data_IF_302410731824
#
_entry.id   IF_302410731824
#
_cell.length_a   1.000
_cell.length_b   1.000
_cell.length_c   1.000
_cell.angle_alpha   90.00
_cell.angle_beta   90.00
_cell.angle_gamma   90.00
#
_symmetry.space_group_name_H-M   'P 1'
#
loop_
_entity.id
_entity.type
_entity.pdbx_description
1 polymer ?
#
# COMPACT_ATOMS: atom_id res chain seq x y z
N UNK A 1 43.34 -10.89 5.45
CA UNK A 1 44.65 -10.36 5.13
C UNK A 1 44.91 -9.14 6.12
N UNK A 2 46.15 -8.55 5.89
CA UNK A 2 47.01 -7.64 6.29
C UNK A 2 47.59 -6.69 5.48
N UNK A 3 47.18 -5.37 5.40
CA UNK A 3 48.44 -4.08 4.76
C UNK A 3 48.88 -3.59 5.77
N UNK A 4 49.81 -3.34 5.14
CA UNK A 4 51.21 -2.27 5.93
C UNK A 4 51.20 -0.66 5.49
N UNK A 5 50.31 -0.53 6.84
CA UNK A 5 50.26 1.43 6.41
C UNK A 5 51.26 2.00 7.16
N UNK A 6 52.51 2.18 6.68
CA UNK A 6 53.66 2.80 7.06
C UNK A 6 54.53 1.77 7.91
N UNK A 7 54.85 1.58 9.23
CA UNK A 7 55.51 1.21 10.14
C UNK A 7 54.36 -0.01 10.69
N UNK A 8 53.00 -0.06 10.37
CA UNK A 8 52.54 -0.69 11.33
C UNK A 8 50.84 -1.58 10.21
N UNK A 9 50.50 -2.74 11.16
CA UNK A 9 50.06 -3.85 10.17
C UNK A 9 48.64 -3.24 10.70
N UNK A 10 47.91 -2.93 9.10
CA UNK A 10 46.39 -3.20 9.22
C UNK A 10 45.98 -4.43 9.05
N UNK A 11 44.78 -4.83 10.03
CA UNK A 11 43.74 -6.04 9.93
C UNK A 11 42.77 -5.55 8.21
N UNK A 12 42.69 -6.11 7.34
CA UNK A 12 41.61 -6.20 6.41
C UNK A 12 40.38 -7.76 6.71
N UNK A 13 39.85 -7.30 6.99
CA UNK A 13 38.69 -8.31 6.45
C UNK A 13 37.65 -8.00 5.41
N UNK A 14 37.93 -8.93 4.48
CA UNK A 14 37.69 -9.34 2.77
C UNK A 14 37.00 -10.28 2.85
N UNK A 15 35.87 -10.43 2.29
CA UNK A 15 35.08 -11.73 2.02
C UNK A 15 34.87 -12.10 0.34
N UNK A 16 36.30 -11.90 -0.50
CA UNK A 16 36.73 -11.96 -1.40
C UNK A 16 38.67 -12.07 -1.54
N UNK A 17 39.02 -12.72 -2.09
CA UNK A 17 40.45 -13.19 -2.52
C UNK A 17 40.72 -11.39 -3.09
N UNK A 18 41.23 -10.51 -2.51
CA UNK A 18 42.00 -9.32 -3.30
C UNK A 18 42.98 -9.27 -3.87
N UNK A 19 43.08 -9.09 -5.10
CA UNK A 19 44.59 -9.31 -5.59
C UNK A 19 46.06 -8.27 -5.22
N UNK A 20 46.69 -8.22 -4.72
CA UNK A 20 48.20 -7.11 -4.72
C UNK A 20 47.82 -6.02 -5.71
N UNK A 21 48.00 -5.18 -4.60
CA UNK A 21 47.88 -3.43 -5.14
C UNK A 21 46.63 -2.99 -5.47
N UNK A 22 45.50 -3.71 -5.14
CA UNK A 22 43.85 -3.24 -5.13
C UNK A 22 43.80 -1.93 -4.60
N UNK A 23 43.06 -0.58 -4.77
CA UNK A 23 42.47 -0.54 -3.89
C UNK A 23 41.42 -0.42 -2.86
N UNK A 24 41.86 -0.51 -1.74
CA UNK A 24 40.31 -1.04 -0.81
C UNK A 24 40.05 0.15 -0.31
N UNK A 25 38.14 0.49 -0.06
CA UNK A 25 37.82 0.84 0.46
C UNK A 25 36.12 0.36 1.29
N UNK A 26 36.62 0.89 2.88
CA UNK A 26 35.72 0.21 3.63
C UNK A 26 35.69 0.99 4.78
N UNK A 27 35.28 0.71 6.08
CA UNK A 27 34.94 1.36 7.16
C UNK A 27 35.89 0.70 8.21
N UNK A 28 36.38 1.44 9.01
CA UNK A 28 37.39 1.19 9.91
C UNK A 28 36.39 0.95 11.21
N UNK A 29 36.98 -0.48 11.65
CA UNK A 29 36.24 -0.61 13.14
C UNK A 29 37.27 -1.25 13.75
N UNK A 30 36.79 -1.09 15.54
CA UNK A 30 37.67 -1.69 16.08
C UNK A 30 38.09 -3.41 16.21
N UNK A 31 39.36 -3.58 16.45
CA UNK A 31 39.80 -5.07 15.93
C UNK A 31 38.64 -5.58 16.61
N UNK A 32 38.31 -6.46 16.26
CA UNK A 32 37.23 -7.39 17.04
C UNK A 32 38.19 -8.60 18.15
N UNK A 33 37.46 -8.67 19.10
CA UNK A 33 38.46 -9.45 20.29
C UNK A 33 38.81 -10.89 20.25
N UNK A 34 37.68 -11.58 19.28
CA UNK A 34 37.89 -12.83 19.08
C UNK A 34 39.54 -13.19 18.01
N UNK A 35 39.10 -12.26 17.10
CA UNK A 35 40.54 -12.49 16.19
C UNK A 35 41.73 -11.61 16.58
N UNK A 36 41.45 -10.82 18.11
CA UNK A 36 42.73 -10.27 18.21
C UNK A 36 43.58 -11.55 19.65
N UNK A 37 42.42 -12.12 19.92
CA UNK A 37 42.84 -13.47 21.05
C UNK A 37 43.18 -14.07 20.18
N UNK A 38 43.14 -14.68 18.88
CA UNK A 38 43.90 -15.25 17.78
C UNK A 38 44.93 -15.00 17.48
N UNK A 39 45.00 -14.13 16.70
CA UNK A 39 46.00 -13.40 16.19
C UNK A 39 47.47 -13.59 17.01
N UNK A 40 46.87 -12.81 18.22
CA UNK A 40 47.96 -12.69 19.77
C UNK A 40 48.39 -13.97 20.40
N UNK A 41 47.85 -15.11 20.05
CA UNK A 41 48.15 -16.38 20.89
C UNK A 41 49.43 -16.81 20.96
N UNK A 42 50.21 -16.44 22.01
CA UNK A 42 51.56 -16.92 22.51
C UNK A 42 52.40 -16.26 23.33
N UNK A 43 53.96 -16.71 23.46
CA UNK A 43 54.48 -15.77 24.11
C UNK A 43 55.14 -14.37 23.23
N UNK A 44 55.13 -14.41 21.90
CA UNK A 44 55.88 -13.38 21.16
C UNK A 44 54.27 -12.59 20.82
N UNK A 45 53.24 -13.15 21.65
CA UNK A 45 51.91 -12.25 21.17
C UNK A 45 52.29 -10.32 21.63
N UNK A 46 52.52 -9.78 22.65
CA UNK A 46 53.07 -8.63 23.12
C UNK A 46 53.68 -7.96 22.18
N UNK A 47 54.91 -8.22 21.60
CA UNK A 47 55.80 -7.63 20.70
C UNK A 47 55.38 -7.30 19.33
N UNK A 48 53.85 -8.74 18.94
CA UNK A 48 53.85 -8.59 17.72
C UNK A 48 52.49 -7.75 17.84
N UNK A 49 51.89 -7.82 18.84
CA UNK A 49 50.74 -6.59 18.84
C UNK A 49 51.02 -5.29 18.94
N UNK A 50 52.27 -4.76 19.18
CA UNK A 50 52.13 -3.44 18.97
C UNK A 50 52.76 -3.39 17.78
N UNK A 51 52.84 -3.98 16.44
CA UNK A 51 52.94 -3.85 15.28
C UNK A 51 51.44 -3.68 14.30
N UNK A 52 50.53 -4.18 15.27
CA UNK A 52 48.98 -3.69 14.59
C UNK A 52 48.44 -2.54 15.23
N UNK A 53 47.41 -1.93 13.98
CA UNK A 53 46.55 -1.06 14.44
C UNK A 53 45.67 -1.69 15.68
N UNK A 54 45.25 -1.19 16.64
CA UNK A 54 44.05 -1.67 17.29
C UNK A 54 42.78 -1.69 16.27
N UNK A 55 42.64 -1.39 14.76
CA UNK A 55 41.51 -1.46 14.31
C UNK A 55 41.45 -2.40 12.79
N UNK A 56 40.58 -2.62 12.65
CA UNK A 56 40.87 -3.55 11.05
C UNK A 56 39.89 -2.61 9.97
N UNK A 57 39.90 -2.91 8.89
CA UNK A 57 39.14 -2.25 8.12
C UNK A 57 38.25 -3.43 7.32
N UNK A 58 36.88 -3.23 7.17
CA UNK A 58 36.25 -3.94 7.08
C UNK A 58 35.55 -3.32 5.81
N UNK A 59 36.06 -4.12 4.41
CA UNK A 59 35.65 -3.56 3.15
C UNK A 59 34.07 -3.80 2.82
N UNK A 60 33.52 -2.55 2.87
CA UNK A 60 32.43 -2.45 2.33
C UNK A 60 32.27 -2.59 0.85
N UNK A 61 31.46 -3.12 0.31
CA UNK A 61 31.29 -2.80 -1.15
C UNK A 61 29.94 -1.48 -1.41
N UNK A 62 30.35 0.17 -1.14
CA UNK A 62 29.52 1.10 -0.92
C UNK A 62 28.91 1.28 -2.45
N UNK A 63 29.66 0.65 -3.44
CA UNK A 63 29.44 1.41 -4.94
C UNK A 63 28.12 0.62 -5.25
N UNK A 64 27.97 -0.93 -4.92
CA UNK A 64 27.15 -1.77 -4.83
C UNK A 64 25.56 -0.97 -4.32
N UNK A 65 25.71 -0.61 -2.99
CA UNK A 65 24.95 0.41 -1.81
C UNK A 65 23.93 1.60 -2.87
N UNK A 66 25.13 2.30 -3.16
CA UNK A 66 24.95 4.15 -3.84
C UNK A 66 24.28 3.41 -4.98
N UNK A 67 24.23 2.54 -5.92
CA UNK A 67 23.37 2.46 -7.05
C UNK A 67 21.62 2.15 -7.01
N UNK A 68 21.75 1.09 -6.29
CA UNK A 68 20.65 1.03 -5.71
C UNK A 68 19.76 2.14 -4.89
N UNK A 69 20.25 2.81 -4.19
CA UNK A 69 19.83 4.23 -3.66
C UNK A 69 19.32 4.93 -4.73
N UNK A 70 20.58 5.77 -5.64
CA UNK A 70 20.22 6.24 -7.13
C UNK A 70 18.81 6.03 -8.00
N UNK A 71 19.09 4.69 -8.25
CA UNK A 71 18.09 3.64 -8.40
C UNK A 71 17.13 3.85 -8.03
N UNK A 72 16.55 3.96 -6.68
CA UNK A 72 15.26 4.17 -5.86
C UNK A 72 14.63 5.85 -6.43
N UNK A 73 15.78 6.45 -6.11
CA UNK A 73 15.47 7.90 -6.23
C UNK A 73 14.95 8.04 -7.11
N UNK A 74 15.62 7.37 -8.58
CA UNK A 74 15.19 8.09 -10.21
C UNK A 74 14.02 7.62 -10.34
N UNK A 75 13.86 6.26 -9.63
CA UNK A 75 12.42 5.68 -10.25
C UNK A 75 11.58 6.37 -9.17
N UNK A 76 11.65 6.79 -8.67
CA UNK A 76 10.44 7.44 -7.77
C UNK A 76 10.12 9.00 -8.18
N UNK A 77 11.26 9.90 -8.98
CA UNK A 77 10.93 10.68 -9.83
C UNK A 77 10.17 10.53 -10.93
N UNK A 78 10.69 9.16 -11.45
CA UNK A 78 9.65 9.07 -12.51
C UNK A 78 8.13 8.56 -12.40
N UNK A 79 7.82 8.03 -11.34
CA UNK A 79 6.94 7.65 -11.12
C UNK A 79 6.29 9.19 -10.35
N UNK A 80 6.60 9.94 -9.94
CA UNK A 80 6.24 11.43 -9.48
C UNK A 80 6.08 12.21 -10.84
N UNK A 81 6.72 12.02 -11.65
CA UNK A 81 6.38 13.17 -13.25
C UNK A 81 5.02 12.55 -13.98
N UNK A 82 5.33 11.25 -14.12
CA UNK A 82 4.14 10.60 -14.52
C UNK A 82 2.90 11.11 -13.67
N UNK A 83 2.58 10.77 -12.21
CA UNK A 83 1.78 11.01 -11.71
C UNK A 83 1.22 12.48 -12.32
N UNK A 84 1.71 13.46 -11.78
CA UNK A 84 1.66 14.86 -12.27
C UNK A 84 1.51 15.14 -13.58
N UNK A 85 1.50 14.78 -14.76
CA UNK A 85 1.67 14.29 -15.88
C UNK A 85 0.00 13.89 -16.33
N UNK A 86 -0.17 13.11 -15.70
CA UNK A 86 -1.40 12.25 -16.21
C UNK A 86 -2.42 12.66 -15.21
N UNK A 87 -2.44 13.78 -13.82
CA UNK A 87 -3.36 14.59 -12.53
C UNK A 87 -3.27 15.75 -13.78
N UNK A 88 -2.84 16.33 -14.52
CA UNK A 88 -2.60 17.55 -15.72
C UNK A 88 -3.50 17.26 -16.60
N UNK A 89 -3.23 15.59 -17.07
CA UNK A 89 -4.08 15.81 -18.48
C UNK A 89 -5.48 15.61 -18.10
N UNK A 90 -5.71 14.99 -17.03
CA UNK A 90 -7.19 14.89 -16.31
C UNK A 90 -8.32 16.14 -16.06
N UNK A 91 -6.88 17.17 -15.34
CA UNK A 91 -8.11 18.41 -15.83
C UNK A 91 -7.79 19.08 -16.42
N UNK A 92 -7.18 18.93 -17.64
CA UNK A 92 -7.15 19.75 -19.11
C UNK A 92 -8.57 19.04 -19.86
N UNK A 93 -9.07 17.43 -19.67
CA UNK A 93 -10.17 16.94 -20.11
C UNK A 93 -10.24 16.09 -19.04
N UNK A 94 -11.49 16.34 -17.82
CA UNK A 94 -11.91 15.75 -16.89
C UNK A 94 -13.12 14.33 -17.74
N UNK A 95 -13.30 14.47 -18.76
CA UNK A 95 -14.28 13.59 -19.04
C UNK A 95 -13.38 11.81 -19.66
N UNK A 96 -11.96 12.04 -19.76
CA UNK A 96 -10.82 11.05 -19.76
C UNK A 96 -10.06 10.24 -18.56
N UNK A 97 -10.77 10.97 -16.98
CA UNK A 97 -10.20 10.33 -16.02
C UNK A 97 -11.18 9.06 -16.08
N UNK A 98 -10.86 7.85 -15.55
CA UNK A 98 -11.55 6.78 -15.27
C UNK A 98 -12.75 6.58 -14.90
N UNK A 99 -12.37 7.46 -13.26
CA UNK A 99 -13.93 7.48 -12.41
C UNK A 99 -15.25 8.34 -13.62
N UNK A 100 -14.73 9.26 -14.01
CA UNK A 100 -15.60 10.59 -14.69
C UNK A 100 -16.13 10.16 -16.41
N UNK A 101 -15.06 9.13 -16.64
CA UNK A 101 -15.86 8.31 -18.21
C UNK A 101 -16.70 7.76 -18.10
N UNK A 102 -17.04 6.95 -16.91
CA UNK A 102 -18.50 6.20 -16.50
C UNK A 102 -19.46 7.07 -16.36
N UNK A 103 -18.92 8.31 -15.22
CA UNK A 103 -20.03 9.24 -15.22
C UNK A 103 -20.40 10.43 -16.03
N UNK A 104 -19.57 10.46 -17.08
CA UNK A 104 -20.53 10.98 -18.82
C UNK A 104 -20.90 9.89 -19.48
N UNK A 105 -21.00 9.06 -19.30
CA UNK A 105 -22.28 8.19 -19.67
C UNK A 105 -23.70 8.32 -19.27
N UNK A 106 -24.07 9.23 -18.43
CA UNK A 106 -24.86 9.46 -17.43
C UNK A 106 -25.41 10.80 -17.93
N UNK A 107 -24.59 11.69 -18.28
CA UNK A 107 -25.41 12.91 -19.23
C UNK A 107 -24.58 13.86 -18.98
N UNK A 108 -24.52 15.07 -19.14
CA UNK A 108 -24.03 16.26 -18.75
C UNK A 108 -22.73 16.25 -17.69
N UNK A 109 -21.59 16.49 -17.94
CA UNK A 109 -20.89 16.32 -16.34
C UNK A 109 -20.63 17.59 -15.14
N UNK A 110 -21.26 18.48 -15.81
CA UNK A 110 -21.64 19.52 -15.12
C UNK A 110 -22.60 19.61 -14.32
N UNK A 111 -23.46 19.17 -15.01
CA UNK A 111 -24.93 18.85 -14.69
C UNK A 111 -25.58 17.59 -13.35
N UNK A 112 -23.93 16.44 -13.83
CA UNK A 112 -24.13 15.64 -12.99
C UNK A 112 -22.96 16.00 -11.90
N UNK A 113 -22.18 17.04 -11.69
CA UNK A 113 -21.51 17.47 -10.67
C UNK A 113 -22.49 18.44 -9.74
N UNK A 114 -23.07 18.93 -10.66
CA UNK A 114 -23.89 19.96 -9.18
C UNK A 114 -25.12 18.51 -9.07
N UNK A 115 -25.71 18.07 -9.23
CA UNK A 115 -26.65 17.07 -8.83
C UNK A 115 -25.69 16.14 -7.60
N UNK A 116 -24.58 15.88 -7.91
CA UNK A 116 -23.74 14.96 -6.57
C UNK A 116 -23.50 15.80 -5.84
N UNK A 117 -23.17 17.58 -5.67
CA UNK A 117 -22.92 18.36 -4.78
C UNK A 117 -24.21 18.32 -3.77
N UNK A 118 -25.43 18.80 -4.46
CA UNK A 118 -26.96 18.85 -3.68
C UNK A 118 -26.85 17.39 -3.06
N UNK A 119 -26.87 16.37 -3.72
CA UNK A 119 -27.05 14.58 -3.53
C UNK A 119 -26.09 14.78 -2.11
N UNK A 120 -24.99 14.85 -2.03
CA UNK A 120 -23.80 15.22 -1.17
C UNK A 120 -24.41 15.61 0.45
N UNK A 121 -25.35 16.86 -0.08
CA UNK A 121 -25.79 17.87 1.51
C UNK A 121 -26.18 17.01 2.39
N UNK A 122 -27.37 15.67 1.58
CA UNK A 122 -28.18 15.22 2.42
C UNK A 122 -27.57 13.33 2.92
N UNK A 123 -26.30 13.27 2.14
CA UNK A 123 -25.87 12.19 1.97
C UNK A 123 -25.54 11.32 3.41
N UNK A 124 -25.81 10.15 3.79
CA UNK A 124 -25.87 9.36 4.52
C UNK A 124 -24.05 8.90 5.17
N UNK A 125 -23.45 8.84 6.00
CA UNK A 125 -22.09 8.99 5.83
C UNK A 125 -21.85 6.98 6.91
N UNK A 126 -21.66 6.13 6.03
CA UNK A 126 -21.64 4.58 6.23
C UNK A 126 -19.89 4.39 6.02
N UNK A 127 -18.84 3.67 6.65
CA UNK A 127 -17.92 3.52 6.57
C UNK A 127 -16.83 4.14 5.58
N UNK A 128 -17.23 5.93 5.49
CA UNK A 128 -16.47 6.42 4.89
C UNK A 128 -16.80 6.85 3.14
N UNK A 129 -17.92 6.06 3.05
CA UNK A 129 -18.86 6.10 1.89
C UNK A 129 -19.99 7.06 2.20
N UNK A 130 -20.28 8.15 1.44
CA UNK A 130 -21.22 8.82 1.41
C UNK A 130 -22.56 8.42 0.67
N UNK A 131 -23.74 7.98 1.15
CA UNK A 131 -24.98 7.60 0.45
C UNK A 131 -25.93 8.47 0.02
N UNK A 132 -25.90 8.63 -1.16
CA UNK A 132 -26.94 9.98 -1.22
C UNK A 132 -28.47 9.49 -1.79
N UNK A 133 -29.06 10.16 -2.36
CA UNK A 133 -30.00 9.96 -3.16
C UNK A 133 -29.94 8.57 -4.07
N UNK A 134 -29.37 9.19 -5.13
CA UNK A 134 -29.24 8.88 -6.29
C UNK A 134 -27.73 8.41 -6.54
N UNK A 135 -26.60 8.91 -6.12
CA UNK A 135 -25.20 8.25 -5.94
C UNK A 135 -24.50 8.07 -4.50
N UNK A 136 -23.60 6.80 -4.85
CA UNK A 136 -23.01 6.54 -3.98
C UNK A 136 -21.43 7.00 -4.46
N UNK A 137 -20.96 7.94 -3.20
CA UNK A 137 -19.57 8.47 -3.35
C UNK A 137 -18.56 8.55 -2.20
N UNK A 138 -17.69 7.59 -2.89
CA UNK A 138 -16.18 7.56 -2.23
C UNK A 138 -15.20 8.45 -2.47
N UNK A 139 -14.71 9.20 -1.54
CA UNK A 139 -13.61 10.31 -2.05
C UNK A 139 -12.21 9.62 -1.23
N UNK A 140 -10.86 9.48 -2.27
CA UNK A 140 -9.60 8.94 -1.11
C UNK A 140 -9.01 9.98 -1.91
N UNK A 141 -7.60 10.13 -1.41
CA UNK A 141 -6.22 10.61 -2.05
C UNK A 141 -6.10 9.73 -3.42
N UNK A 142 -6.36 8.54 -3.74
CA UNK A 142 -6.03 8.14 -4.92
C UNK A 142 -6.94 8.17 -5.76
N UNK A 143 -8.26 8.50 -5.56
CA UNK A 143 -9.70 9.22 -6.50
C UNK A 143 -10.39 9.10 -5.90
N UNK A 144 -11.38 9.25 -6.85
CA UNK A 144 -13.08 9.26 -6.78
C UNK A 144 -14.32 8.58 -7.14
N UNK A 145 -14.35 7.41 -6.37
CA UNK A 145 -15.36 6.68 -6.48
C UNK A 145 -16.76 7.31 -6.92
N UNK A 146 -17.52 6.63 -7.47
CA UNK A 146 -18.67 7.70 -7.85
C UNK A 146 -19.71 6.40 -8.19
N UNK A 147 -20.26 6.02 -7.67
CA UNK A 147 -21.67 4.96 -8.79
C UNK A 147 -23.29 5.25 -8.50
N UNK A 148 -24.08 5.53 -9.59
CA UNK A 148 -25.18 5.65 -9.35
C UNK A 148 -26.07 4.55 -8.97
N UNK A 149 -26.81 4.93 -7.97
CA UNK A 149 -28.03 3.75 -7.25
C UNK A 149 -29.09 3.96 -7.79
N UNK A 150 -29.32 4.29 -9.45
CA UNK A 150 -30.48 3.23 -10.27
C UNK A 150 -30.24 2.41 -11.12
N UNK A 151 -29.13 2.58 -10.99
CA UNK A 151 -28.57 0.96 -11.69
C UNK A 151 -27.97 -0.15 -10.47
N UNK A 152 -28.46 -0.31 -9.14
CA UNK A 152 -28.10 -0.72 -7.86
C UNK A 152 -29.17 -2.09 -8.04
N UNK A 153 -28.78 -3.23 -7.77
CA UNK A 153 -29.83 -4.61 -8.62
C UNK A 153 -30.35 -5.42 -6.56
N UNK A 154 -28.94 -5.12 -5.91
CA UNK A 154 -29.38 -5.75 -4.87
C UNK A 154 -28.61 -5.25 -3.81
N UNK A 155 -29.24 -5.29 -2.53
CA UNK A 155 -28.52 -4.94 -1.23
C UNK A 155 -29.43 -5.69 0.32
N UNK A 156 -27.70 -5.72 0.62
CA UNK A 156 -27.75 -6.84 1.93
C UNK A 156 -26.89 -6.42 2.92
N UNK A 157 -26.82 -6.72 4.19
CA UNK A 157 -25.70 -6.44 5.53
C UNK A 157 -25.35 -8.02 5.35
N UNK A 158 -24.23 -8.49 5.78
CA UNK A 158 -23.29 -9.21 5.86
C UNK A 158 -22.71 -8.96 6.83
N UNK A 159 -22.88 -10.51 8.04
CA UNK A 159 -22.47 -10.74 9.19
C UNK A 159 -21.35 -11.40 9.33
N UNK A 160 -20.09 -11.45 9.34
CA UNK A 160 -19.04 -12.55 9.23
C UNK A 160 -18.45 -12.50 10.47
N UNK A 161 -18.30 -13.67 10.74
CA UNK A 161 -17.84 -14.79 12.06
C UNK A 161 -16.08 -14.62 11.91
N UNK A 162 -15.51 -13.99 12.27
CA UNK A 162 -13.92 -14.04 12.58
C UNK A 162 -13.51 -15.55 13.89
N UNK A 163 -13.27 -16.30 13.20
CA UNK A 163 -12.70 -17.57 14.28
C UNK A 163 -10.94 -17.54 13.95
N UNK A 164 -10.63 -17.79 15.20
CA UNK A 164 -9.20 -17.77 15.59
C UNK A 164 -8.65 -19.29 16.17
N UNK A 165 -8.28 -20.12 15.35
CA UNK A 165 -7.42 -21.50 14.78
C UNK A 165 -9.07 -22.03 15.01
N UNK A 166 -10.23 -21.93 14.18
CA UNK A 166 -11.33 -22.54 14.11
C UNK A 166 -12.23 -23.22 15.24
N UNK A 167 -11.84 -22.38 16.79
CA UNK A 167 -12.40 -22.91 17.50
C UNK A 167 -12.46 -21.34 18.73
N UNK A 168 -11.92 -20.74 18.76
CA UNK A 168 -11.66 -19.29 19.22
C UNK A 168 -13.05 -18.03 18.19
N UNK A 169 -13.81 -17.34 19.34
CA UNK A 169 -14.43 -16.58 18.85
C UNK A 169 -13.19 -15.09 18.56
N UNK A 170 -13.06 -14.62 17.25
CA UNK A 170 -11.98 -13.61 17.41
C UNK A 170 -12.61 -12.17 16.82
N UNK A 171 -13.70 -12.64 17.15
CA UNK A 171 -15.00 -11.19 16.91
C UNK A 171 -15.54 -11.16 15.44
N UNK A 172 -16.52 -10.54 15.10
CA UNK A 172 -17.48 -10.17 13.64
C UNK A 172 -17.14 -9.06 13.29
N UNK A 173 -16.98 -9.13 12.05
CA UNK A 173 -16.79 -7.86 10.93
C UNK A 173 -18.50 -7.60 10.01
N UNK A 174 -19.21 -6.34 10.14
CA UNK A 174 -20.31 -6.47 9.53
C UNK A 174 -20.22 -5.70 8.29
N UNK A 175 -20.69 -5.82 7.20
CA UNK A 175 -21.00 -4.70 5.73
C UNK A 175 -22.38 -5.00 5.15
N UNK A 176 -22.53 -3.63 4.63
CA UNK A 176 -23.01 -3.60 3.79
C UNK A 176 -22.72 -3.36 2.15
N UNK A 177 -23.68 -4.50 1.95
CA UNK A 177 -22.76 -4.98 0.60
C UNK A 177 -24.23 -4.81 -0.07
N UNK A 178 -23.70 -3.53 -1.13
CA UNK A 178 -24.24 -3.43 -2.79
C UNK A 178 -23.94 -3.90 -4.06
N UNK A 179 -24.61 -4.30 -4.78
CA UNK A 179 -24.37 -5.31 -5.93
C UNK A 179 -25.20 -4.68 -7.30
N UNK A 180 -24.29 -3.87 -8.13
CA UNK A 180 -24.74 -3.65 -9.59
C UNK A 180 -24.60 -4.99 -10.42
N UNK A 181 -24.72 -4.54 -11.34
CA UNK A 181 -24.56 -5.39 -12.79
C UNK A 181 -23.07 -5.97 -13.06
N UNK A 182 -22.23 -4.82 -12.45
CA UNK A 182 -20.40 -5.11 -13.13
C UNK A 182 -20.02 -5.27 -11.85
N UNK A 183 -20.09 -4.86 -10.90
CA UNK A 183 -19.82 -5.00 -10.08
C UNK A 183 -20.20 -4.97 -8.74
N UNK A 184 -19.68 -5.07 -7.01
CA UNK A 184 -19.87 -5.51 -5.76
C UNK A 184 -19.25 -4.61 -5.16
N UNK A 185 -20.19 -3.79 -3.83
CA UNK A 185 -19.40 -3.06 -3.34
C UNK A 185 -19.56 -3.24 -2.01
N UNK A 186 -18.44 -3.85 -0.82
CA UNK A 186 -18.28 -4.11 0.16
C UNK A 186 -18.10 -2.98 1.30
N UNK A 187 -19.09 -2.17 1.96
CA UNK A 187 -18.84 -1.39 3.13
C UNK A 187 -18.49 -1.64 4.69
N UNK A 188 -17.35 -2.50 5.07
CA UNK A 188 -17.48 -2.47 6.49
C UNK A 188 -17.93 -1.21 6.78
N UNK A 189 -18.40 -1.48 8.02
CA UNK A 189 -19.33 -0.70 9.12
C UNK A 189 -19.53 -1.33 10.37
N UNK A 190 -20.21 -0.28 11.07
CA UNK A 190 -20.80 -0.76 12.20
C UNK A 190 -22.31 -1.23 12.11
N UNK A 191 -23.02 -2.39 13.03
CA UNK A 191 -24.70 -3.20 12.92
C UNK A 191 -25.49 -1.73 12.69
N UNK A 192 -25.37 -0.69 13.66
CA UNK A 192 -26.16 0.50 13.80
C UNK A 192 -26.30 0.83 12.13
N UNK A 193 -25.03 1.76 11.51
CA UNK A 193 -24.29 2.17 10.28
C UNK A 193 -24.96 1.41 8.73
N UNK A 194 -24.79 -0.18 9.14
CA UNK A 194 -25.17 -1.20 8.25
C UNK A 194 -26.82 -1.01 8.43
N UNK A 195 -27.91 -1.34 9.17
CA UNK A 195 -29.17 -0.94 9.46
C UNK A 195 -29.65 0.04 8.50
N UNK A 196 -29.12 1.28 9.09
CA UNK A 196 -29.66 2.89 8.48
C UNK A 196 -29.72 2.87 6.82
N UNK A 197 -27.78 2.66 6.62
CA UNK A 197 -27.71 1.75 5.45
C UNK A 197 -28.79 1.26 4.54
N UNK A 198 -29.55 -0.02 5.00
CA UNK A 198 -30.40 -0.98 4.45
C UNK A 198 -31.44 -0.30 4.20
N UNK A 199 -32.20 0.43 4.89
CA UNK A 199 -33.13 1.38 5.48
C UNK A 199 -33.46 2.61 4.47
N UNK A 200 -32.05 3.21 3.99
CA UNK A 200 -32.21 4.66 3.43
C UNK A 200 -31.84 3.94 1.57
N UNK A 201 -31.07 3.00 1.78
CA UNK A 201 -31.12 2.18 0.28
C UNK A 201 -32.69 2.06 -0.55
N UNK A 202 -33.22 1.21 0.96
CA UNK A 202 -35.10 0.99 0.52
C UNK A 202 -35.88 1.68 0.23
N UNK A 203 -35.81 3.01 0.76
CA UNK A 203 -36.77 3.76 0.73
C UNK A 203 -36.52 4.80 -0.53
N UNK A 204 -35.06 4.74 -0.84
CA UNK A 204 -35.02 5.54 -1.80
C UNK A 204 -35.01 4.70 -3.07
N UNK A 205 -34.23 3.28 -3.03
CA UNK A 205 -34.72 2.50 -4.27
C UNK A 205 -35.45 1.17 -4.23
N UNK A 206 -36.93 1.91 -4.06
CA UNK A 206 -37.80 0.30 -3.50
C UNK A 206 -38.38 -0.42 -4.71
N UNK A 207 -37.19 -0.50 -5.67
CA UNK A 207 -37.28 -1.65 -6.49
C UNK A 207 -36.12 -2.87 -6.55
N UNK A 208 -35.28 -2.74 -5.62
CA UNK A 208 -34.06 -3.48 -5.32
C UNK A 208 -34.32 -4.27 -4.78
N UNK A 209 -33.46 -5.78 -4.70
CA UNK A 209 -33.75 -6.69 -3.86
C UNK A 209 -33.25 -6.46 -2.42
N UNK A 210 -33.80 -6.50 -1.85
CA UNK A 210 -33.36 -6.24 -0.26
C UNK A 210 -32.86 -7.37 0.36
N UNK A 211 -32.36 -7.87 1.28
CA UNK A 211 -31.68 -8.42 2.21
C UNK A 211 -31.09 -10.01 1.25
N UNK A 212 -30.39 -10.94 1.80
CA UNK A 212 -29.88 -12.31 1.67
C UNK A 212 -31.14 -12.99 1.62
N UNK A 213 -30.93 -13.66 0.51
CA UNK A 213 -31.56 -15.39 0.25
C UNK A 213 -31.25 -15.80 -1.14
N UNK A 214 -31.39 -17.55 -1.24
CA UNK A 214 -30.82 -18.39 -2.47
C UNK A 214 -31.26 -17.42 -3.78
N UNK A 215 -32.67 -17.13 -3.76
CA UNK A 215 -33.65 -16.61 -4.93
C UNK A 215 -33.04 -15.73 -5.38
N UNK A 216 -32.85 -14.50 -4.06
CA UNK A 216 -32.02 -12.96 -5.17
C UNK A 216 -30.75 -13.49 -5.38
N UNK A 217 -30.10 -14.79 -5.34
CA UNK A 217 -28.35 -14.51 -5.29
C UNK A 217 -28.88 -14.86 -6.81
N UNK A 218 -29.59 -16.06 -7.04
CA UNK A 218 -29.96 -16.74 -8.08
C UNK A 218 -30.54 -16.12 -9.24
N UNK A 219 -31.56 -15.10 -8.58
CA UNK A 219 -32.12 -13.96 -9.83
C UNK A 219 -30.90 -13.08 -10.01
N UNK A 220 -30.04 -12.34 -9.56
CA UNK A 220 -28.95 -11.61 -9.39
C UNK A 220 -27.86 -12.78 -10.92
N UNK A 221 -27.58 -13.56 -10.54
CA UNK A 221 -27.08 -14.45 -11.11
C UNK A 221 -27.10 -14.77 -12.93
N UNK A 222 -28.63 -14.45 -12.58
CA UNK A 222 -28.88 -14.40 -14.40
C UNK A 222 -29.01 -13.11 -14.93
N UNK A 223 -29.37 -12.24 -13.79
CA UNK A 223 -28.82 -10.52 -14.80
C UNK A 223 -27.63 -10.32 -14.97
N UNK A 224 -26.68 -10.52 -14.43
CA UNK A 224 -25.27 -10.68 -14.55
C UNK A 224 -24.49 -11.23 -16.32
#
# INVERSE_FOLDING_TARGET
>A
HAAMLGSRILVVKHGAEGSPGTLLTGELRPLEGKLGETLFKGSAGASVQALFLPMQLEVTDYRASGHWILMGVFAALAVAAWLVTTSRGWLAAPHTHPALKRAAAWGDLRALDAAVAADREEALDIGGWKLGRRFLVRSSLLGLELLNLDELLWAYGEVTKKKLYYVIPAGQTQALVLRWRDRTVRIECKEPEMLEGLEAVGERQPWIMMGWNKDAQTYYDRQR
#
